data_IF_877101293760
#
_entry.id   IF_877101293760
#
_cell.length_a   1.000
_cell.length_b   1.000
_cell.length_c   1.000
_cell.angle_alpha   90.00
_cell.angle_beta   90.00
_cell.angle_gamma   90.00
#
_symmetry.space_group_name_H-M   'P 1'
#
loop_
_entity.id
_entity.type
_entity.pdbx_description
1 polymer ?
#
# COMPACT_ATOMS: atom_id res chain seq x y z
N UNK A 1 -18.63 37.16 -32.72
CA UNK A 1 -16.95 37.65 -31.71
C UNK A 1 -16.30 36.25 -31.26
N UNK A 2 -15.37 35.75 -31.38
CA UNK A 2 -14.83 34.75 -30.69
C UNK A 2 -13.24 35.65 -30.19
N UNK A 3 -12.80 35.68 -29.33
CA UNK A 3 -11.25 35.62 -28.86
C UNK A 3 -11.00 34.55 -28.17
N UNK A 4 -10.17 33.52 -28.88
CA UNK A 4 -9.71 32.37 -28.23
C UNK A 4 -8.00 33.04 -28.47
N UNK A 5 -7.10 33.65 -27.10
CA UNK A 5 -5.85 34.07 -26.88
C UNK A 5 -4.90 32.72 -26.64
N UNK A 6 -4.08 32.69 -27.90
CA UNK A 6 -2.77 31.87 -28.15
C UNK A 6 -2.01 32.23 -27.36
N UNK A 7 -1.48 31.44 -26.21
CA UNK A 7 0.18 31.99 -25.86
C UNK A 7 1.44 31.32 -26.82
N UNK A 8 2.10 31.36 -27.51
CA UNK A 8 3.15 30.99 -28.04
C UNK A 8 3.78 30.09 -26.76
N UNK A 9 4.49 29.38 -26.69
CA UNK A 9 5.56 28.54 -26.06
C UNK A 9 6.40 28.40 -27.09
N UNK A 10 8.23 29.23 -27.25
CA UNK A 10 9.41 29.08 -27.55
C UNK A 10 9.95 27.80 -26.95
N UNK A 11 10.96 27.58 -28.58
CA UNK A 11 11.97 26.17 -28.57
C UNK A 11 12.76 26.83 -27.68
N UNK A 12 13.46 25.71 -26.84
CA UNK A 12 14.81 25.37 -25.98
C UNK A 12 15.19 24.33 -26.53
N UNK A 13 16.21 24.18 -27.27
CA UNK A 13 16.84 23.38 -28.17
C UNK A 13 18.37 22.75 -26.62
N UNK A 14 18.01 21.72 -26.01
CA UNK A 14 19.29 21.11 -25.18
C UNK A 14 19.36 19.83 -26.14
N UNK A 15 20.39 19.61 -26.58
CA UNK A 15 21.21 18.06 -26.67
C UNK A 15 21.42 17.42 -25.89
N UNK A 16 21.33 16.32 -24.97
CA UNK A 16 21.52 15.58 -24.70
C UNK A 16 21.52 13.85 -25.13
N UNK A 17 22.25 13.44 -25.42
CA UNK A 17 22.69 12.18 -25.67
C UNK A 17 21.97 11.09 -24.69
N UNK A 18 21.47 10.09 -25.00
CA UNK A 18 21.42 8.82 -23.90
C UNK A 18 22.16 7.72 -24.47
N UNK A 19 23.56 7.16 -24.00
CA UNK A 19 23.43 5.93 -23.64
C UNK A 19 22.81 4.80 -23.33
N UNK A 20 22.64 3.64 -24.33
CA UNK A 20 22.29 2.81 -23.86
C UNK A 20 22.70 1.88 -22.89
N UNK A 21 21.78 1.54 -21.72
CA UNK A 21 22.27 0.49 -20.81
C UNK A 21 22.61 -0.96 -20.88
N UNK A 22 23.38 -1.83 -20.23
CA UNK A 22 23.41 -3.09 -20.22
C UNK A 22 22.63 -3.56 -19.53
N UNK A 23 21.88 -5.07 -19.52
CA UNK A 23 21.73 -5.70 -18.22
C UNK A 23 22.97 -6.68 -18.16
N UNK A 24 22.91 -6.56 -16.61
CA UNK A 24 24.02 -7.51 -15.84
C UNK A 24 23.45 -8.89 -15.74
N UNK A 25 24.58 -9.71 -15.79
CA UNK A 25 24.08 -11.10 -15.44
C UNK A 25 24.04 -11.37 -14.71
N UNK A 26 22.58 -12.65 -15.01
CA UNK A 26 22.25 -13.45 -13.86
C UNK A 26 23.36 -14.83 -12.96
N UNK A 27 22.48 -14.08 -11.53
CA UNK A 27 23.48 -14.81 -10.39
C UNK A 27 24.08 -16.32 -10.49
N UNK A 28 25.39 -16.76 -10.28
CA UNK A 28 25.68 -18.37 -10.42
C UNK A 28 25.98 -18.10 -8.95
N UNK A 29 25.40 -19.42 -8.06
CA UNK A 29 25.42 -19.77 -6.54
C UNK A 29 25.79 -21.30 -6.92
N UNK A 30 27.15 -21.19 -6.34
CA UNK A 30 27.28 -22.92 -6.42
C UNK A 30 27.06 -23.46 -4.74
N UNK A 31 26.40 -24.19 -4.64
CA UNK A 31 27.04 -25.35 -3.58
C UNK A 31 25.89 -26.31 -4.04
N UNK A 32 26.68 -28.12 -3.94
CA UNK A 32 27.08 -28.59 -2.92
C UNK A 32 26.80 -29.07 -2.20
N UNK A 33 26.22 -30.22 -1.74
CA UNK A 33 25.56 -31.10 -0.62
C UNK A 33 25.26 -32.73 -1.48
N UNK A 34 26.46 -33.80 -1.51
CA UNK A 34 26.11 -34.78 -1.06
C UNK A 34 25.24 -34.89 0.12
N UNK A 35 24.71 -35.80 0.42
CA UNK A 35 24.16 -36.79 1.51
C UNK A 35 22.98 -37.64 1.40
N UNK A 36 23.43 -39.28 1.69
CA UNK A 36 22.33 -40.18 1.69
C UNK A 36 21.90 -40.34 3.37
N UNK A 37 20.55 -41.05 2.87
CA UNK A 37 20.07 -42.17 4.04
C UNK A 37 19.06 -42.87 3.59
N UNK A 38 18.95 -44.25 3.19
CA UNK A 38 17.84 -44.77 3.68
C UNK A 38 16.27 -44.65 3.71
N UNK A 39 15.36 -46.00 3.55
CA UNK A 39 14.41 -46.55 4.46
C UNK A 39 13.15 -46.33 3.72
N UNK A 40 12.48 -47.34 2.90
CA UNK A 40 11.64 -48.55 3.36
C UNK A 40 9.94 -47.76 3.21
N UNK A 41 9.16 -48.26 2.32
CA UNK A 41 7.89 -49.19 2.30
C UNK A 41 6.70 -48.69 2.59
N UNK A 42 5.69 -48.89 1.76
CA UNK A 42 4.34 -49.67 1.25
C UNK A 42 2.99 -48.66 1.21
N UNK A 43 2.72 -49.78 0.28
CA UNK A 43 0.99 -50.31 0.03
C UNK A 43 0.06 -48.92 -0.42
N UNK A 44 -0.69 -49.50 -1.51
CA UNK A 44 -2.31 -48.81 -1.32
C UNK A 44 -2.60 -48.12 -2.82
N UNK A 45 -3.35 -49.43 -2.96
CA UNK A 45 -4.55 -49.77 -4.01
C UNK A 45 -5.22 -48.67 -4.51
N UNK A 46 -5.28 -48.03 -5.48
CA UNK A 46 -6.48 -48.37 -6.23
C UNK A 46 -6.81 -47.07 -7.73
N UNK A 47 -7.20 -48.02 -8.35
CA UNK A 47 -8.35 -47.95 -9.51
C UNK A 47 -9.01 -46.65 -9.60
N UNK A 48 -8.88 -45.76 -10.61
CA UNK A 48 -10.18 -45.03 -11.00
C UNK A 48 -9.43 -44.59 -12.23
N UNK A 49 -11.05 -45.13 -13.78
CA UNK A 49 -10.33 -44.49 -14.72
C UNK A 49 -11.28 -43.43 -15.16
N UNK A 50 -10.27 -42.36 -16.39
CA UNK A 50 -10.22 -41.53 -16.23
C UNK A 50 -9.88 -41.94 -18.32
N UNK A 51 -10.75 -41.86 -18.83
CA UNK A 51 -11.24 -41.42 -20.31
C UNK A 51 -10.62 -40.33 -20.55
N UNK A 52 -9.48 -40.14 -21.43
CA UNK A 52 -8.87 -39.67 -22.37
C UNK A 52 -8.90 -39.27 -23.94
N UNK A 53 -9.55 -39.01 -24.97
CA UNK A 53 -9.28 -38.77 -26.05
C UNK A 53 -8.35 -39.27 -26.67
N UNK A 54 -7.86 -40.11 -27.68
CA UNK A 54 -6.57 -40.05 -28.68
C UNK A 54 -6.60 -38.68 -29.33
N UNK A 55 -5.71 -37.53 -28.58
CA UNK A 55 -5.23 -36.83 -29.47
C UNK A 55 -3.83 -37.20 -30.21
N UNK A 56 -3.65 -37.75 -31.31
CA UNK A 56 -2.35 -37.95 -32.49
C UNK A 56 -1.83 -36.59 -32.32
N UNK A 57 -1.05 -36.09 -31.29
CA UNK A 57 -0.12 -35.05 -31.73
C UNK A 57 1.17 -36.00 -32.10
N UNK A 58 1.85 -35.39 -33.50
CA UNK A 58 3.39 -35.81 -34.16
C UNK A 58 4.16 -35.07 -33.46
N UNK A 59 4.14 -35.55 -31.80
CA UNK A 59 5.39 -35.17 -31.30
C UNK A 59 7.10 -35.37 -32.21
N UNK A 60 7.13 -34.69 -33.18
CA UNK A 60 8.40 -35.11 -33.69
C UNK A 60 9.35 -34.42 -33.19
N UNK A 61 10.51 -35.20 -32.57
CA UNK A 61 11.48 -34.67 -31.30
C UNK A 61 12.41 -33.57 -32.24
N UNK A 62 13.05 -33.10 -31.75
CA UNK A 62 13.13 -31.93 -31.75
C UNK A 62 14.87 -32.26 -32.49
N UNK A 63 15.64 -33.28 -32.33
CA UNK A 63 16.87 -33.73 -32.57
C UNK A 63 17.20 -34.57 -33.54
N UNK A 64 16.51 -35.12 -34.62
CA UNK A 64 17.14 -35.76 -35.23
C UNK A 64 17.86 -35.74 -36.53
N UNK A 65 17.10 -34.85 -37.07
CA UNK A 65 18.06 -34.57 -38.75
C UNK A 65 18.79 -33.58 -38.99
N UNK A 66 20.34 -33.66 -39.27
CA UNK A 66 21.27 -32.80 -39.26
C UNK A 66 21.47 -31.71 -40.55
N UNK A 67 20.73 -30.57 -40.23
CA UNK A 67 21.12 -29.56 -40.56
C UNK A 67 21.76 -28.97 -41.77
N UNK A 68 22.63 -29.63 -42.20
CA UNK A 68 23.45 -29.32 -43.59
C UNK A 68 23.31 -30.02 -44.52
N UNK A 69 22.87 -30.02 -46.41
CA UNK A 69 22.86 -30.68 -47.08
C UNK A 69 24.31 -31.72 -46.97
N UNK A 70 23.96 -33.16 -46.90
CA UNK A 70 24.96 -34.22 -47.59
C UNK A 70 25.44 -34.18 -48.52
N UNK A 71 26.76 -33.32 -48.73
CA UNK A 71 27.02 -33.50 -50.24
C UNK A 71 28.10 -35.11 -50.56
N UNK A 72 26.98 -35.65 -51.24
CA UNK A 72 27.09 -37.44 -51.37
C UNK A 72 29.02 -37.66 -52.30
N UNK A 73 29.18 -36.44 -52.74
CA UNK A 73 30.62 -36.38 -53.30
C UNK A 73 31.53 -36.40 -52.47
N UNK A 74 32.14 -36.72 -51.00
CA UNK A 74 33.03 -36.38 -50.26
C UNK A 74 33.38 -37.48 -49.83
N UNK A 75 34.42 -38.25 -49.68
CA UNK A 75 35.02 -39.57 -49.62
C UNK A 75 35.29 -39.52 -48.46
N UNK A 76 35.25 -38.88 -47.46
CA UNK A 76 35.33 -38.56 -45.73
C UNK A 76 33.83 -39.63 -44.67
N UNK A 77 34.38 -40.62 -43.86
CA UNK A 77 33.12 -40.30 -43.08
C UNK A 77 32.73 -40.03 -42.03
N UNK A 78 32.18 -39.23 -41.28
CA UNK A 78 31.57 -38.74 -40.17
C UNK A 78 32.21 -38.11 -39.27
N UNK A 79 32.24 -36.59 -39.79
CA UNK A 79 32.27 -36.01 -38.90
C UNK A 79 31.44 -35.30 -38.36
N UNK A 80 30.35 -34.84 -37.06
CA UNK A 80 29.63 -34.01 -36.25
C UNK A 80 29.51 -33.31 -37.05
N UNK A 81 27.98 -32.49 -37.47
CA UNK A 81 28.49 -31.07 -38.75
C UNK A 81 28.67 -29.95 -37.76
N UNK A 82 28.58 -29.80 -36.39
CA UNK A 82 29.47 -28.91 -35.48
C UNK A 82 31.01 -29.00 -35.12
N UNK A 83 31.85 -30.33 -35.50
CA UNK A 83 33.33 -29.96 -35.66
C UNK A 83 33.28 -29.89 -36.82
N UNK A 84 32.55 -29.98 -37.77
CA UNK A 84 32.95 -29.61 -39.67
C UNK A 84 33.25 -27.84 -39.51
N UNK A 85 31.90 -27.52 -38.79
CA UNK A 85 32.13 -26.22 -38.81
C UNK A 85 32.89 -25.05 -38.36
N UNK A 86 33.49 -25.80 -36.71
CA UNK A 86 34.70 -25.04 -35.79
C UNK A 86 35.84 -25.35 -36.95
N UNK A 87 36.06 -26.32 -37.76
CA UNK A 87 37.05 -26.76 -38.54
C UNK A 87 37.59 -25.24 -39.92
N UNK A 88 36.27 -25.12 -40.03
CA UNK A 88 35.57 -24.07 -41.61
C UNK A 88 34.47 -23.05 -41.36
N UNK A 89 35.32 -22.09 -40.59
CA UNK A 89 34.76 -21.03 -40.40
C UNK A 89 34.79 -19.95 -41.08
N UNK A 90 33.46 -20.09 -42.49
CA UNK A 90 32.99 -19.50 -42.88
C UNK A 90 32.38 -17.77 -43.01
N UNK A 91 33.07 -17.03 -43.00
CA UNK A 91 32.80 -15.38 -42.45
C UNK A 91 31.01 -15.20 -42.49
N UNK A 92 30.57 -15.97 -43.85
CA UNK A 92 29.27 -15.44 -44.31
C UNK A 92 28.61 -16.45 -43.22
N UNK A 93 27.62 -15.56 -42.15
CA UNK A 93 26.64 -16.50 -41.34
C UNK A 93 25.17 -16.30 -42.12
N UNK A 94 25.06 -17.83 -42.47
CA UNK A 94 23.57 -17.87 -43.27
C UNK A 94 22.98 -18.39 -42.36
N UNK A 95 21.96 -17.45 -42.13
CA UNK A 95 20.71 -17.97 -41.49
C UNK A 95 20.22 -18.85 -41.61
N UNK A 96 20.04 -19.98 -41.13
CA UNK A 96 19.16 -21.05 -41.18
C UNK A 96 17.54 -20.63 -41.65
N UNK A 97 17.30 -20.22 -42.63
CA UNK A 97 16.29 -20.13 -43.39
C UNK A 97 15.14 -21.41 -43.77
N UNK A 98 15.50 -22.33 -42.99
CA UNK A 98 14.81 -23.50 -43.12
C UNK A 98 13.54 -24.03 -41.94
N UNK A 99 14.46 -23.32 -40.67
CA UNK A 99 13.74 -23.27 -39.60
C UNK A 99 12.83 -22.37 -39.21
N UNK A 100 13.01 -20.86 -39.85
CA UNK A 100 12.22 -19.75 -39.71
C UNK A 100 11.34 -19.62 -41.03
N UNK A 101 10.22 -19.59 -40.77
CA UNK A 101 9.32 -19.37 -41.68
C UNK A 101 9.00 -17.82 -41.51
N UNK A 102 9.72 -16.83 -42.36
CA UNK A 102 9.73 -15.34 -42.47
C UNK A 102 8.37 -14.96 -43.00
N UNK A 103 7.31 -14.85 -42.34
CA UNK A 103 6.56 -13.90 -42.82
C UNK A 103 6.45 -12.30 -43.40
N UNK A 104 6.20 -12.40 -45.10
CA UNK A 104 6.47 -10.85 -45.22
C UNK A 104 5.74 -10.18 -44.84
N UNK A 105 6.67 -8.85 -44.49
CA UNK A 105 6.19 -7.58 -43.87
C UNK A 105 5.14 -6.89 -44.51
N UNK A 106 4.15 -7.15 -43.27
CA UNK A 106 2.48 -6.57 -43.87
C UNK A 106 2.84 -5.13 -44.08
N UNK A 107 1.81 -4.38 -44.79
CA UNK A 107 1.35 -3.39 -45.87
C UNK A 107 1.69 -2.26 -44.27
N UNK A 108 2.66 -1.21 -44.64
CA UNK A 108 2.56 -0.16 -43.78
C UNK A 108 1.64 0.91 -43.52
N UNK A 109 0.15 0.96 -44.40
CA UNK A 109 -0.87 1.82 -44.24
C UNK A 109 -1.92 0.97 -43.45
N UNK A 110 -1.72 -0.16 -43.08
CA UNK A 110 -2.29 -0.94 -42.17
C UNK A 110 -2.11 -0.93 -40.58
N UNK A 111 -0.78 -0.29 -40.51
CA UNK A 111 -0.32 -0.30 -39.24
C UNK A 111 -1.23 0.61 -37.95
N UNK A 112 -1.52 1.47 -38.08
CA UNK A 112 -2.23 2.16 -37.23
C UNK A 112 -3.32 2.03 -37.36
N UNK A 113 -4.22 0.63 -38.02
CA UNK A 113 -5.20 0.47 -36.99
C UNK A 113 -4.82 -1.06 -36.54
N UNK A 114 -3.97 -1.31 -36.72
CA UNK A 114 -3.36 -2.85 -36.23
C UNK A 114 -2.45 -2.26 -34.36
N UNK A 115 -2.32 -0.65 -34.15
CA UNK A 115 -2.09 -0.44 -32.90
C UNK A 115 -3.18 0.17 -32.23
N UNK A 116 -4.06 1.03 -33.18
CA UNK A 116 -5.20 1.29 -32.73
C UNK A 116 -5.75 -0.18 -31.67
N UNK A 117 -6.05 -1.35 -32.22
CA UNK A 117 -6.77 -2.38 -31.81
C UNK A 117 -5.88 -2.59 -30.52
N UNK A 118 -4.29 -3.26 -30.52
CA UNK A 118 -3.38 -3.41 -29.67
C UNK A 118 -3.51 -2.53 -28.33
N UNK A 119 -3.49 -1.34 -28.59
CA UNK A 119 -3.37 -0.19 -27.78
C UNK A 119 -4.85 -0.30 -26.76
N UNK A 120 -5.74 0.08 -27.76
CA UNK A 120 -7.47 -0.33 -27.33
C UNK A 120 -7.56 -1.01 -26.00
N UNK A 121 -7.10 -2.72 -27.17
CA UNK A 121 -7.21 -3.47 -25.86
C UNK A 121 -6.26 -3.74 -24.75
N UNK A 122 -4.94 -3.19 -24.66
CA UNK A 122 -4.34 -2.83 -23.50
C UNK A 122 -4.90 -1.79 -22.72
N UNK A 123 -5.62 -0.67 -23.49
CA UNK A 123 -6.03 0.13 -22.12
C UNK A 123 -7.10 -0.66 -21.32
N UNK A 124 -8.13 -1.60 -21.96
CA UNK A 124 -9.44 -2.00 -21.63
C UNK A 124 -8.82 -3.18 -20.32
N UNK A 125 -7.55 -3.91 -20.67
CA UNK A 125 -6.81 -5.17 -19.66
C UNK A 125 -6.35 -4.29 -18.47
N UNK A 126 -5.78 -2.94 -19.16
CA UNK A 126 -5.25 -2.18 -17.62
C UNK A 126 -6.21 -1.66 -16.40
N UNK A 127 -7.22 -1.31 -17.01
CA UNK A 127 -8.68 -1.03 -16.79
C UNK A 127 -9.73 -1.44 -16.15
N UNK A 128 -9.51 -3.30 -16.30
CA UNK A 128 -10.35 -3.97 -15.74
C UNK A 128 -9.12 -4.54 -14.23
N UNK A 129 -7.84 -4.53 -14.75
CA UNK A 129 -6.87 -4.86 -13.69
C UNK A 129 -6.62 -3.45 -12.40
N UNK A 130 -6.78 -2.57 -12.95
CA UNK A 130 -7.07 -1.14 -11.90
C UNK A 130 -8.57 -1.45 -10.98
N UNK A 131 -9.23 -1.86 -11.46
CA UNK A 131 -10.77 -2.18 -10.82
C UNK A 131 -10.28 -3.22 -10.03
N UNK A 132 -10.08 -4.37 -10.45
CA UNK A 132 -9.74 -5.72 -9.78
C UNK A 132 -8.77 -5.18 -8.07
N UNK A 133 -7.58 -4.48 -8.74
CA UNK A 133 -6.32 -3.92 -7.22
C UNK A 133 -7.56 -3.25 -6.71
N UNK A 134 -8.37 -2.22 -7.11
CA UNK A 134 -9.25 -1.08 -6.34
C UNK A 134 -10.13 -2.07 -5.23
N UNK A 135 -11.08 -2.84 -6.05
CA UNK A 135 -11.69 -3.44 -4.92
C UNK A 135 -11.39 -4.53 -4.01
N UNK A 136 -9.85 -5.18 -4.41
CA UNK A 136 -9.49 -5.65 -3.07
C UNK A 136 -8.94 -5.20 -2.11
N UNK A 137 -8.32 -3.79 -2.29
CA UNK A 137 -7.76 -3.15 -1.08
C UNK A 137 -8.70 -2.27 -0.49
N UNK A 138 -9.73 -2.03 -1.11
CA UNK A 138 -10.99 -1.24 -0.47
C UNK A 138 -11.85 -2.67 0.01
N UNK A 139 -11.49 -3.47 -0.35
CA UNK A 139 -12.54 -4.57 0.80
C UNK A 139 -11.51 -4.51 2.27
N UNK A 140 -10.29 -4.26 2.42
CA UNK A 140 -9.47 -3.96 3.17
C UNK A 140 -9.99 -2.89 3.93
N UNK A 141 -10.72 -1.82 3.58
CA UNK A 141 -10.76 -0.50 4.38
C UNK A 141 -12.09 -0.80 5.32
N UNK A 142 -11.95 0.40 6.07
CA UNK A 142 -13.18 0.48 7.04
C UNK A 142 -14.27 0.21 6.84
N UNK A 143 -15.50 -0.55 6.97
CA UNK A 143 -16.39 -1.21 6.88
C UNK A 143 -17.97 -0.37 7.23
N UNK A 144 -18.91 -0.23 6.24
CA UNK A 144 -19.65 1.05 6.19
C UNK A 144 -20.50 1.41 8.02
N UNK A 145 -20.49 0.07 8.75
CA UNK A 145 -21.05 -0.34 10.56
C UNK A 145 -20.04 0.23 11.32
N UNK A 146 -18.62 0.72 11.01
CA UNK A 146 -17.35 1.53 11.42
C UNK A 146 -17.72 2.96 10.90
N UNK A 147 -17.84 2.82 10.18
CA UNK A 147 -18.00 4.53 9.34
C UNK A 147 -19.44 5.01 10.06
N UNK A 148 -20.44 4.40 10.25
CA UNK A 148 -22.02 4.62 11.11
C UNK A 148 -21.51 5.03 12.66
N UNK A 149 -20.80 4.41 13.33
CA UNK A 149 -19.99 4.97 14.53
C UNK A 149 -19.09 6.13 14.65
N UNK A 150 -19.25 6.65 13.60
CA UNK A 150 -18.17 8.23 13.57
C UNK A 150 -18.62 9.25 14.06
N UNK A 151 -20.34 9.50 14.73
CA UNK A 151 -20.78 10.33 15.52
C UNK A 151 -21.35 9.21 16.36
N UNK A 152 -21.43 10.48 17.55
CA UNK A 152 -21.92 9.69 19.06
C UNK A 152 -22.56 11.24 19.78
N UNK A 153 -24.13 10.40 19.83
CA UNK A 153 -24.72 11.56 20.67
C UNK A 153 -24.70 11.26 22.09
N UNK A 154 -24.40 12.04 22.88
CA UNK A 154 -24.42 12.30 24.06
C UNK A 154 -25.15 13.43 24.84
N UNK A 155 -26.24 12.45 25.83
CA UNK A 155 -26.74 13.27 26.69
C UNK A 155 -26.11 13.74 27.78
N UNK A 156 -25.99 15.09 28.29
CA UNK A 156 -25.35 15.97 29.19
C UNK A 156 -26.37 16.14 30.30
N UNK A 157 -27.66 16.13 30.59
CA UNK A 157 -28.35 16.34 31.46
C UNK A 157 -27.96 15.39 32.75
N UNK A 158 -27.28 14.06 32.37
CA UNK A 158 -26.97 13.45 33.49
C UNK A 158 -25.77 13.64 34.64
N UNK A 159 -24.70 14.64 33.89
CA UNK A 159 -23.66 15.17 34.17
C UNK A 159 -23.57 15.86 35.62
N UNK A 160 -23.18 15.61 36.49
CA UNK A 160 -23.05 16.70 38.02
C UNK A 160 -21.65 17.49 37.70
N UNK A 161 -21.67 18.57 37.80
CA UNK A 161 -20.53 19.94 37.96
C UNK A 161 -19.33 18.98 39.06
N UNK A 162 -18.01 18.87 38.63
CA UNK A 162 -16.72 18.24 38.98
C UNK A 162 -16.81 17.08 38.58
N UNK A 163 -17.87 16.17 37.75
CA UNK A 163 -17.86 14.87 37.43
C UNK A 163 -17.02 14.96 36.18
N UNK A 164 -16.79 13.52 36.04
CA UNK A 164 -15.81 13.36 34.60
C UNK A 164 -16.82 11.95 34.10
N UNK A 165 -17.40 11.87 33.05
CA UNK A 165 -18.18 10.44 32.31
C UNK A 165 -16.85 10.78 31.20
N UNK A 166 -16.71 8.98 31.24
CA UNK A 166 -15.75 8.38 29.63
C UNK A 166 -17.00 7.62 29.22
N UNK A 167 -16.85 8.23 27.77
CA UNK A 167 -17.64 7.40 26.51
C UNK A 167 -16.79 6.87 25.69
N UNK A 168 -16.76 5.79 24.70
CA UNK A 168 -16.19 5.55 23.60
C UNK A 168 -16.81 6.02 22.69
N UNK A 169 -15.67 6.87 21.83
CA UNK A 169 -15.57 6.99 20.50
C UNK A 169 -14.88 6.55 19.79
N UNK A 170 -15.13 5.90 18.31
CA UNK A 170 -13.96 5.25 17.17
C UNK A 170 -13.19 4.52 18.31
N UNK A 171 -13.91 3.77 18.88
CA UNK A 171 -12.50 3.06 19.67
C UNK A 171 -11.85 3.66 20.66
N UNK A 172 -11.30 4.84 20.66
CA UNK A 172 -11.02 5.94 21.76
C UNK A 172 -11.84 6.51 23.00
N UNK A 173 -11.40 6.35 23.99
CA UNK A 173 -11.95 7.00 25.50
C UNK A 173 -12.17 8.66 25.25
N UNK A 174 -13.44 9.29 25.20
CA UNK A 174 -13.45 10.65 25.61
C UNK A 174 -14.33 11.05 26.83
N UNK A 175 -13.28 12.08 27.41
CA UNK A 175 -13.88 12.48 28.37
C UNK A 175 -14.27 13.73 27.92
N UNK A 176 -15.54 13.65 29.44
CA UNK A 176 -16.51 14.73 29.01
C UNK A 176 -16.44 15.34 30.77
N UNK A 177 -16.34 16.09 30.65
CA UNK A 177 -15.73 16.73 32.09
C UNK A 177 -16.85 18.01 32.36
N UNK A 178 -17.70 18.28 33.31
CA UNK A 178 -18.89 19.18 33.78
C UNK A 178 -17.80 20.29 34.17
N UNK A 179 -17.16 21.32 34.11
CA UNK A 179 -15.85 21.84 34.81
C UNK A 179 -16.93 22.97 36.04
N UNK A 180 -16.50 23.07 37.64
CA UNK A 180 -16.73 23.68 38.43
C UNK A 180 -16.15 25.05 37.98
N UNK A 181 -16.46 26.12 38.39
CA UNK A 181 -16.24 27.99 38.25
C UNK A 181 -14.78 27.80 38.82
N UNK A 182 -14.57 27.16 39.89
CA UNK A 182 -13.20 27.36 40.43
C UNK A 182 -12.15 26.23 39.37
N UNK A 183 -12.81 25.56 38.62
CA UNK A 183 -11.91 24.68 37.51
C UNK A 183 -11.52 25.27 36.28
N UNK A 184 -12.50 26.15 36.21
CA UNK A 184 -12.19 27.20 35.03
C UNK A 184 -11.43 28.52 35.16
N UNK A 185 -11.80 28.43 36.62
CA UNK A 185 -10.66 30.01 37.22
C UNK A 185 -8.79 29.55 36.86
N UNK A 186 -9.13 28.52 37.77
CA UNK A 186 -7.76 27.48 37.61
C UNK A 186 -7.09 27.30 36.16
N UNK A 187 -8.00 26.68 35.17
CA UNK A 187 -7.56 26.79 34.26
C UNK A 187 -6.85 28.22 33.27
N UNK A 188 -8.02 28.79 33.60
CA UNK A 188 -7.51 30.26 33.03
C UNK A 188 -6.14 31.09 33.82
N UNK A 189 -6.05 31.18 35.22
CA UNK A 189 -4.96 31.54 35.65
C UNK A 189 -3.43 30.90 35.43
N UNK A 190 -3.43 29.63 34.67
CA UNK A 190 -2.17 29.37 34.34
C UNK A 190 -1.76 29.95 33.82
N UNK A 191 -0.18 30.55 33.13
CA UNK A 191 1.08 31.38 32.58
C UNK A 191 1.03 30.09 31.41
N UNK A 192 0.39 30.35 30.24
CA UNK A 192 0.31 30.06 28.83
C UNK A 192 2.19 29.68 28.31
N UNK A 193 2.86 30.45 28.53
CA UNK A 193 4.23 30.87 28.06
C UNK A 193 5.04 29.35 29.23
N UNK A 194 4.20 29.05 30.28
CA UNK A 194 5.22 28.02 30.84
C UNK A 194 4.98 26.65 30.27
N UNK A 195 3.94 26.23 29.90
CA UNK A 195 3.38 25.28 29.14
C UNK A 195 4.45 24.86 27.86
N UNK A 196 4.09 23.54 28.05
CA UNK A 196 5.53 22.78 27.05
C UNK A 196 4.35 22.71 25.65
N UNK A 197 3.36 22.72 25.52
CA UNK A 197 2.57 23.12 24.22
C UNK A 197 0.95 24.24 25.24
N UNK A 198 1.74 25.12 24.34
CA UNK A 198 0.96 26.90 24.67
C UNK A 198 -0.18 26.84 24.05
N UNK A 199 -1.31 27.07 24.92
CA UNK A 199 -2.75 26.71 24.39
C UNK A 199 -4.19 27.62 25.83
N UNK A 200 -4.17 28.27 25.11
CA UNK A 200 -5.61 28.98 26.31
C UNK A 200 -6.43 28.04 26.11
N UNK A 201 -7.26 27.99 27.43
CA UNK A 201 -8.40 27.37 27.97
C UNK A 201 -9.64 28.10 26.51
N UNK A 202 -10.00 29.52 26.00
CA UNK A 202 -10.95 29.61 25.39
C UNK A 202 -10.20 29.03 23.94
N UNK A 203 -9.16 29.08 23.53
CA UNK A 203 -9.07 27.97 22.57
C UNK A 203 -9.38 26.55 22.15
N UNK A 204 -9.70 25.76 23.42
CA UNK A 204 -10.00 24.04 23.34
C UNK A 204 -11.41 24.15 23.35
N UNK A 205 -11.85 24.77 24.56
CA UNK A 205 -13.36 24.88 24.72
C UNK A 205 -14.67 26.13 24.10
N UNK A 206 -15.68 25.55 23.48
CA UNK A 206 -16.48 26.48 23.01
C UNK A 206 -17.24 27.13 24.01
N UNK A 207 -18.03 26.11 25.02
CA UNK A 207 -18.61 26.58 26.23
C UNK A 207 -17.81 26.14 27.40
N UNK A 208 -16.91 26.96 28.05
CA UNK A 208 -16.45 27.27 29.89
C UNK A 208 -16.64 25.82 30.43
N UNK A 209 -18.08 25.46 30.59
CA UNK A 209 -18.57 24.52 31.72
C UNK A 209 -18.25 23.29 31.04
N UNK A 210 -17.93 23.11 29.77
CA UNK A 210 -18.03 21.50 28.83
C UNK A 210 -16.34 21.77 28.63
N UNK A 211 -15.42 20.46 29.06
CA UNK A 211 -14.51 20.33 28.34
C UNK A 211 -14.82 18.63 27.83
N UNK A 212 -14.46 18.72 26.34
CA UNK A 212 -14.84 17.27 26.12
C UNK A 212 -13.20 17.24 25.11
N UNK A 213 -12.32 16.30 25.81
CA UNK A 213 -10.97 15.87 25.43
C UNK A 213 -10.73 14.43 25.09
N UNK A 214 -10.24 14.03 24.12
CA UNK A 214 -10.08 12.64 23.89
C UNK A 214 -9.11 11.81 24.71
N UNK A 215 -9.26 10.97 25.70
CA UNK A 215 -8.67 10.42 26.77
C UNK A 215 -7.67 9.25 26.05
N UNK A 216 -6.31 9.92 24.87
CA UNK A 216 -5.77 9.24 24.88
C UNK A 216 -4.49 10.03 24.65
N UNK A 217 -3.69 10.05 25.69
CA UNK A 217 -2.22 10.08 25.89
C UNK A 217 -1.28 10.61 25.26
N UNK A 218 -0.74 11.53 24.53
CA UNK A 218 0.28 11.86 23.55
C UNK A 218 1.45 11.42 23.73
N UNK A 219 1.93 10.94 24.25
CA UNK A 219 2.78 9.68 24.83
C UNK A 219 2.88 8.88 24.01
N UNK A 220 2.10 7.54 24.13
CA UNK A 220 2.08 6.59 23.36
C UNK A 220 0.93 6.14 23.19
N UNK A 221 0.08 6.82 23.47
CA UNK A 221 -1.86 6.15 23.59
C UNK A 221 -2.26 5.51 24.76
N UNK A 222 -1.92 5.62 26.15
CA UNK A 222 -2.03 4.93 26.85
C UNK A 222 -3.93 5.93 27.69
N UNK A 223 -4.28 5.27 28.52
CA UNK A 223 -5.43 5.77 29.33
C UNK A 223 -5.38 6.81 30.29
N UNK A 224 -5.35 8.07 30.72
CA UNK A 224 -5.35 8.82 31.62
C UNK A 224 -6.43 8.65 32.90
N UNK A 225 -6.19 8.88 33.58
CA UNK A 225 -7.12 8.42 34.94
C UNK A 225 -7.87 9.82 34.87
N UNK A 226 -8.57 10.04 35.02
CA UNK A 226 -9.67 11.31 35.79
C UNK A 226 -9.10 11.68 37.42
N UNK A 227 -9.45 13.01 37.27
CA UNK A 227 -9.14 13.19 39.04
C UNK A 227 -8.04 12.79 39.70
N UNK A 228 -6.61 12.91 39.16
CA UNK A 228 -5.93 11.89 39.62
C UNK A 228 -4.22 12.87 39.15
N UNK A 229 -3.30 12.82 39.98
CA UNK A 229 -1.96 13.52 39.42
C UNK A 229 -2.04 15.11 40.60
N UNK A 230 -0.81 15.91 40.54
CA UNK A 230 -0.72 17.25 40.26
C UNK A 230 -1.16 18.03 40.19
N UNK A 231 -1.95 17.86 39.60
CA UNK A 231 -2.60 19.35 38.30
C UNK A 231 -4.64 19.11 38.65
N UNK A 232 -4.96 18.15 39.68
CA UNK A 232 -6.05 17.94 39.58
C UNK A 232 -7.17 17.79 38.15
N UNK A 233 -6.35 17.84 37.08
CA UNK A 233 -6.77 16.97 35.54
C UNK A 233 -6.76 15.92 35.41
N UNK A 234 -5.67 15.03 35.12
CA UNK A 234 -5.46 13.62 34.59
C UNK A 234 -4.22 13.36 34.56
N UNK A 235 -3.93 11.88 35.09
CA UNK A 235 -2.43 11.08 35.28
C UNK A 235 -2.69 9.93 34.77
N UNK A 236 -1.66 9.82 33.61
CA UNK A 236 -1.07 8.89 33.30
C UNK A 236 -0.25 7.98 33.98
N UNK A 237 -0.13 6.79 33.82
CA UNK A 237 0.13 6.02 34.59
C UNK A 237 1.50 5.51 34.03
N UNK A 238 1.66 5.27 32.78
CA UNK A 238 2.29 4.47 32.07
C UNK A 238 3.42 5.04 32.28
N UNK A 239 4.25 6.87 32.16
CA UNK A 239 5.02 7.17 32.17
C UNK A 239 5.13 8.32 32.85
N UNK A 240 3.87 8.51 34.00
CA UNK A 240 3.64 9.62 34.74
C UNK A 240 3.56 11.11 34.27
N UNK A 241 2.50 11.17 33.18
CA UNK A 241 2.52 12.16 32.29
C UNK A 241 1.25 12.88 33.38
N UNK A 242 1.01 13.93 33.74
CA UNK A 242 -0.03 14.86 34.62
C UNK A 242 -0.65 15.61 33.28
N UNK A 243 -1.99 16.23 33.30
CA UNK A 243 -2.70 16.76 32.54
C UNK A 243 -3.05 17.63 33.87
N UNK A 244 -3.63 18.80 33.53
CA UNK A 244 -4.26 20.08 34.08
C UNK A 244 -5.54 19.85 33.95
N UNK A 245 -6.42 20.49 33.98
CA UNK A 245 -8.07 20.68 34.78
C UNK A 245 -8.65 21.27 33.33
N UNK A 246 -7.65 21.18 32.35
CA UNK A 246 -7.88 22.03 30.72
C UNK A 246 -7.00 20.50 29.62
N UNK A 247 -6.72 19.75 30.42
CA UNK A 247 -6.35 18.21 29.51
C UNK A 247 -4.72 19.28 29.31
N UNK A 248 -4.30 20.01 29.13
CA UNK A 248 -2.47 20.55 29.11
C UNK A 248 -1.59 20.06 29.68
N UNK A 249 -0.82 19.29 29.05
CA UNK A 249 0.51 18.67 29.30
C UNK A 249 1.50 19.54 30.25
N UNK A 250 1.73 18.89 31.88
CA UNK A 250 2.18 19.79 32.31
C UNK A 250 3.52 19.51 32.88
N UNK A 251 3.76 18.34 33.06
CA UNK A 251 4.67 17.14 33.80
C UNK A 251 4.95 15.83 32.56
N UNK A 252 5.98 14.92 32.39
CA UNK A 252 6.35 14.06 32.20
C UNK A 252 6.50 13.71 30.45
N UNK A 253 6.82 12.70 30.20
CA UNK A 253 7.34 12.67 28.66
C UNK A 253 6.30 13.43 27.41
N UNK A 254 4.80 13.40 27.74
CA UNK A 254 3.77 13.40 26.46
C UNK A 254 4.31 14.89 26.48
N UNK A 255 4.54 14.81 24.55
CA UNK A 255 4.90 16.49 24.14
C UNK A 255 3.74 17.00 23.96
N UNK A 256 2.41 16.80 23.53
CA UNK A 256 1.08 17.84 23.66
C UNK A 256 0.34 17.35 24.56
N UNK A 257 -0.88 18.45 24.53
CA UNK A 257 -1.98 18.41 24.96
C UNK A 257 -2.89 17.35 24.85
N UNK A 258 -3.85 17.00 25.59
CA UNK A 258 -4.86 16.14 24.83
C UNK A 258 -5.76 16.89 23.92
N UNK A 259 -5.88 15.96 22.89
CA UNK A 259 -6.71 15.93 21.85
C UNK A 259 -8.21 16.71 21.57
N UNK A 260 -8.78 17.80 21.56
CA UNK A 260 -10.14 17.69 21.81
C UNK A 260 -11.00 17.62 20.35
N UNK A 261 -12.32 16.59 20.70
CA UNK A 261 -12.55 16.31 19.38
C UNK A 261 -13.46 17.36 18.16
N UNK A 262 -13.93 17.37 17.11
CA UNK A 262 -14.65 18.18 16.58
C UNK A 262 -16.14 17.96 17.39
N UNK A 263 -16.82 18.84 17.65
CA UNK A 263 -18.12 18.02 18.55
C UNK A 263 -19.10 19.54 18.36
N UNK A 264 -20.23 19.59 18.35
CA UNK A 264 -21.44 20.65 18.50
C UNK A 264 -22.16 20.36 19.12
N UNK A 265 -22.92 21.13 19.90
CA UNK A 265 -23.92 21.37 20.73
C UNK A 265 -25.19 21.26 20.28
N UNK A 266 -26.32 20.21 20.13
CA UNK A 266 -27.39 20.23 19.93
C UNK A 266 -28.68 20.86 20.73
N UNK A 267 -29.70 21.07 19.96
CA UNK A 267 -30.85 21.27 20.52
C UNK A 267 -31.46 19.89 22.04
N UNK A 268 -31.71 20.52 22.90
CA UNK A 268 -32.12 19.41 23.83
C UNK A 268 -31.00 19.02 24.92
N UNK A 269 -29.67 19.84 25.03
CA UNK A 269 -28.62 19.50 26.07
C UNK A 269 -27.61 18.18 25.44
N UNK A 270 -27.61 17.98 24.28
CA UNK A 270 -27.07 16.28 23.56
C UNK A 270 -26.15 17.39 23.03
N UNK A 271 -24.78 16.61 23.30
CA UNK A 271 -23.42 16.58 22.17
C UNK A 271 -23.69 15.78 21.33
N UNK A 272 -23.35 16.42 20.40
CA UNK A 272 -22.78 15.42 19.27
C UNK A 272 -21.38 15.35 19.09
N UNK A 273 -20.57 13.75 19.19
CA UNK A 273 -19.27 14.02 18.87
C UNK A 273 -18.65 13.68 17.04
N UNK A 274 -18.17 14.02 16.75
CA UNK A 274 -17.80 13.48 15.35
C UNK A 274 -17.81 13.53 14.24
#
# INVERSE_FOLDING_TARGET
>A
MLRVAARRLSSLSSSSSPSPWRPVASWNLINGADLSSDDSRSNGFSSSAHLLPHFHLPCRGFSADSLTPRDENNMVPEVPATVAAVKNPSSKIVYDEYNHERYPPGDPNKRAFAYFVLTGGRFVYASVIRLLVLKLVLSMSASKDVLAMASLEVDLSSIEPGNTVTVKWRGKPVFIRRRTEDDIKSANSVDVGSLRDPQQDSERVKDPEWLIVVGVCTHLGCIPLPNAGDFGGWFCPCHGSHYDVSGRIRKGPAPYNLEVPTYTFLEENKLMIG
#
